data_IF_948759355237
#
_entry.id   IF_948759355237
#
_cell.length_a   1.000
_cell.length_b   1.000
_cell.length_c   1.000
_cell.angle_alpha   90.00
_cell.angle_beta   90.00
_cell.angle_gamma   90.00
#
_symmetry.space_group_name_H-M   'P 1'
#
loop_
_entity.id
_entity.type
_entity.pdbx_description
1 polymer ?
#
# COMPACT_ATOMS: atom_id res chain seq x y z
N UNK A 1 38.45 -20.84 -21.70
CA UNK A 1 36.86 -21.29 -21.21
C UNK A 1 37.15 -20.87 -19.90
N UNK A 2 38.03 -21.76 -18.57
CA UNK A 2 37.30 -21.34 -17.08
C UNK A 2 36.75 -19.33 -16.73
N UNK A 3 38.35 -18.65 -17.69
CA UNK A 3 37.88 -17.49 -16.64
C UNK A 3 36.70 -17.22 -17.15
N UNK A 4 36.34 -17.03 -18.62
CA UNK A 4 34.71 -16.65 -19.18
C UNK A 4 33.40 -17.30 -18.50
N UNK A 5 33.82 -18.58 -18.16
CA UNK A 5 32.55 -19.11 -16.98
C UNK A 5 32.44 -18.30 -15.61
N UNK A 6 33.95 -18.22 -14.89
CA UNK A 6 34.02 -17.55 -13.78
C UNK A 6 33.26 -15.94 -13.47
N UNK A 7 33.64 -15.29 -14.97
CA UNK A 7 32.98 -13.73 -15.32
C UNK A 7 31.54 -13.96 -15.33
N UNK A 8 30.58 -14.90 -16.35
CA UNK A 8 29.68 -15.36 -16.16
C UNK A 8 29.07 -15.26 -15.29
N UNK A 9 29.29 -16.26 -14.13
CA UNK A 9 29.13 -16.67 -12.87
C UNK A 9 28.93 -15.56 -11.96
N UNK A 10 29.96 -14.76 -11.68
CA UNK A 10 30.37 -13.37 -10.95
C UNK A 10 29.26 -12.18 -11.68
N UNK A 11 29.22 -11.85 -12.92
CA UNK A 11 28.01 -11.29 -13.33
C UNK A 11 26.76 -11.51 -12.93
N UNK A 12 26.08 -12.62 -12.93
CA UNK A 12 24.98 -13.12 -12.66
C UNK A 12 24.66 -13.25 -11.14
N UNK A 13 26.11 -13.39 -10.75
CA UNK A 13 25.49 -13.36 -8.54
C UNK A 13 25.35 -11.61 -8.63
N UNK A 14 25.87 -11.17 -9.24
CA UNK A 14 25.88 -9.04 -9.42
C UNK A 14 25.12 -8.74 -9.64
N UNK A 15 24.41 -9.39 -10.62
CA UNK A 15 22.88 -8.63 -10.87
C UNK A 15 21.97 -9.29 -10.37
N UNK A 16 21.92 -10.61 -9.98
CA UNK A 16 20.56 -10.88 -8.62
C UNK A 16 21.30 -10.10 -7.13
N UNK A 17 22.29 -9.63 -6.98
CA UNK A 17 22.25 -9.24 -5.54
C UNK A 17 21.65 -7.82 -5.86
N UNK A 18 22.00 -6.94 -6.86
CA UNK A 18 21.83 -5.68 -7.39
C UNK A 18 20.16 -5.88 -7.09
N UNK A 19 19.92 -6.22 -8.21
CA UNK A 19 18.13 -6.83 -8.29
C UNK A 19 17.07 -7.05 -7.05
N UNK A 20 18.41 -7.81 -5.81
CA UNK A 20 17.47 -8.16 -4.38
C UNK A 20 17.35 -6.83 -3.59
N UNK A 21 18.40 -5.94 -3.59
CA UNK A 21 19.15 -5.03 -3.07
C UNK A 21 18.06 -3.76 -3.24
N UNK A 22 18.13 -3.49 -4.80
CA UNK A 22 16.79 -2.40 -5.29
C UNK A 22 15.25 -2.79 -4.95
N UNK A 23 15.31 -4.49 -4.85
CA UNK A 23 13.60 -4.58 -4.06
C UNK A 23 13.66 -4.78 -2.14
N UNK A 24 14.75 -4.43 -1.66
CA UNK A 24 14.95 -3.88 -0.12
C UNK A 24 14.33 -2.57 -0.24
N UNK A 25 15.53 -1.75 -0.54
CA UNK A 25 15.37 -0.41 -0.91
C UNK A 25 14.16 0.14 -1.01
N UNK A 26 13.64 -0.49 -2.18
CA UNK A 26 12.41 -0.33 -2.32
C UNK A 26 11.22 -0.61 -1.60
N UNK A 27 11.06 -1.60 -0.29
CA UNK A 27 10.19 -2.11 0.62
C UNK A 27 10.74 -0.66 1.65
N UNK A 28 11.84 0.22 1.80
CA UNK A 28 11.79 0.97 2.91
C UNK A 28 12.96 0.58 3.83
N UNK A 29 14.31 0.68 3.71
CA UNK A 29 14.70 -0.29 4.99
C UNK A 29 14.81 0.36 6.71
N UNK A 30 14.67 1.91 6.65
CA UNK A 30 14.36 2.80 7.93
C UNK A 30 13.00 2.56 8.58
N UNK A 31 12.38 1.06 8.24
CA UNK A 31 11.12 1.43 9.10
C UNK A 31 11.10 0.38 10.52
N UNK A 32 10.34 1.50 11.42
CA UNK A 32 9.95 0.92 12.23
C UNK A 32 8.54 0.41 13.13
N UNK A 33 8.74 -0.72 13.17
CA UNK A 33 7.09 -1.44 13.58
C UNK A 33 7.23 -1.55 15.01
N UNK A 34 5.64 -0.61 15.54
CA UNK A 34 5.58 -0.67 16.65
C UNK A 34 4.39 -1.65 16.49
N UNK A 35 4.40 -2.71 17.38
CA UNK A 35 3.29 -3.36 17.91
C UNK A 35 2.69 -2.99 19.26
N UNK A 36 1.53 -2.25 18.90
CA UNK A 36 0.43 -2.23 20.52
C UNK A 36 -0.43 -3.19 20.84
N UNK A 37 -0.60 -4.07 21.89
CA UNK A 37 -1.56 -4.88 22.14
C UNK A 37 -2.15 -4.46 22.92
N UNK A 38 -3.22 -4.38 22.67
CA UNK A 38 -4.37 -3.67 23.93
C UNK A 38 -4.88 -4.80 24.05
N UNK A 39 -5.12 -5.65 25.35
CA UNK A 39 -5.79 -6.43 26.25
C UNK A 39 -6.80 -6.18 26.85
N UNK A 40 -6.75 -4.80 27.09
CA UNK A 40 -8.41 -4.41 28.01
C UNK A 40 -9.17 -4.74 27.61
N UNK A 41 -10.42 -5.50 28.46
CA UNK A 41 -11.77 -5.59 28.31
C UNK A 41 -12.39 -5.43 29.56
N UNK A 42 -13.43 -5.03 28.92
CA UNK A 42 -14.98 -4.66 30.19
C UNK A 42 -14.97 -5.75 30.97
N UNK A 43 -16.37 -5.82 32.05
CA UNK A 43 -16.60 -6.91 32.83
C UNK A 43 -17.27 -7.59 32.05
N UNK A 44 -17.77 -7.48 30.89
CA UNK A 44 -18.82 -8.29 29.31
C UNK A 44 -18.21 -8.84 28.84
N UNK A 45 -16.27 -8.24 28.68
CA UNK A 45 -15.48 -8.90 27.55
C UNK A 45 -15.51 -8.16 26.08
N UNK A 46 -16.00 -6.68 26.50
CA UNK A 46 -16.27 -6.36 25.37
C UNK A 46 -14.91 -5.41 25.34
N UNK A 47 -14.11 -5.47 23.98
CA UNK A 47 -12.26 -5.07 23.77
C UNK A 47 -12.85 -3.42 24.48
N UNK A 48 -11.72 -2.53 25.20
CA UNK A 48 -11.71 -1.61 25.76
C UNK A 48 -10.58 -1.24 24.64
N UNK A 49 -10.49 -1.51 23.89
CA UNK A 49 -9.45 -1.07 22.98
C UNK A 49 -8.78 0.55 22.53
N UNK A 50 -8.41 0.96 23.40
CA UNK A 50 -8.14 2.58 22.99
C UNK A 50 -7.55 2.57 21.73
N UNK A 51 -7.70 3.54 20.70
CA UNK A 51 -6.78 4.12 19.12
C UNK A 51 -5.62 4.93 19.98
N UNK A 52 -4.31 4.37 19.99
CA UNK A 52 -3.51 5.02 20.64
C UNK A 52 -2.58 5.68 19.18
N UNK A 53 -3.34 5.31 18.07
CA UNK A 53 -2.61 6.47 16.90
C UNK A 53 -2.46 7.63 17.00
N UNK A 54 -3.76 8.30 16.72
CA UNK A 54 -3.29 9.65 17.20
C UNK A 54 -2.71 10.73 18.07
N UNK A 55 -2.56 9.78 19.39
CA UNK A 55 -0.92 10.35 20.48
C UNK A 55 0.20 10.00 19.43
N UNK A 56 0.44 8.54 19.32
CA UNK A 56 1.77 8.61 18.74
C UNK A 56 1.85 9.42 17.30
N UNK A 57 1.00 9.59 17.05
CA UNK A 57 1.21 10.76 15.22
C UNK A 57 1.71 12.24 15.93
N UNK A 58 0.89 12.16 17.03
CA UNK A 58 1.34 13.79 17.43
C UNK A 58 2.59 13.64 18.21
N UNK A 59 3.05 12.86 19.21
CA UNK A 59 4.63 12.80 19.27
C UNK A 59 5.43 12.60 18.38
N UNK A 60 5.22 11.29 17.48
CA UNK A 60 6.16 11.27 16.50
C UNK A 60 5.94 12.71 15.53
N UNK A 61 5.01 13.91 15.56
CA UNK A 61 4.99 15.07 14.60
C UNK A 61 6.11 16.10 15.93
N UNK A 62 6.24 15.79 17.17
CA UNK A 62 7.31 16.37 17.77
C UNK A 62 8.43 16.49 18.20
N UNK A 63 8.81 15.14 17.51
CA UNK A 63 10.19 14.86 17.00
C UNK A 63 10.86 14.68 15.75
N UNK A 64 9.91 15.53 15.07
CA UNK A 64 10.11 15.33 13.29
C UNK A 64 11.71 15.20 12.92
N UNK A 65 12.66 15.61 13.70
CA UNK A 65 14.26 15.57 13.47
C UNK A 65 14.88 14.49 13.54
N UNK A 66 13.79 13.10 14.38
CA UNK A 66 14.50 11.62 14.45
C UNK A 66 13.44 10.99 13.47
N UNK A 67 12.56 11.23 13.48
CA UNK A 67 11.10 10.62 12.93
C UNK A 67 10.58 11.25 11.69
N UNK A 68 10.78 10.13 10.71
CA UNK A 68 10.57 11.82 9.42
C UNK A 68 8.88 11.13 8.93
N UNK A 69 8.41 10.33 9.07
CA UNK A 69 6.54 10.15 9.07
C UNK A 69 6.38 8.79 10.24
N UNK A 70 5.25 8.46 10.33
CA UNK A 70 4.24 7.77 11.24
C UNK A 70 3.16 7.81 10.43
N UNK A 71 2.90 6.12 10.15
CA UNK A 71 1.67 5.35 9.69
C UNK A 71 1.09 4.55 10.61
N UNK A 72 -0.10 4.11 10.70
CA UNK A 72 -0.59 2.70 10.64
C UNK A 72 -0.83 1.29 9.69
N UNK A 73 -0.35 0.35 9.86
CA UNK A 73 -0.10 -1.17 9.66
C UNK A 73 -1.24 -1.74 9.69
N UNK A 74 -2.64 -1.21 9.41
CA UNK A 74 -3.98 -1.82 9.23
C UNK A 74 -4.21 -2.15 7.74
N UNK A 75 -4.96 -3.00 7.86
CA UNK A 75 -5.66 -4.02 6.55
C UNK A 75 -7.17 -3.12 6.67
N UNK A 76 -7.61 -2.76 5.43
CA UNK A 76 -9.17 -3.00 5.49
C UNK A 76 -9.81 -4.37 4.08
N UNK A 77 -10.65 -4.82 4.54
CA UNK A 77 -11.07 -5.73 4.14
C UNK A 77 -12.67 -5.61 3.20
N UNK A 78 -12.09 -4.66 2.07
CA UNK A 78 -13.63 -4.13 1.13
C UNK A 78 -13.77 -4.52 0.21
N UNK A 79 -14.87 -5.14 -1.04
CA UNK A 79 -14.79 -5.21 -1.56
C UNK A 79 -14.86 -3.88 -2.56
N UNK A 80 -13.91 -3.62 -3.52
CA UNK A 80 -14.03 -2.67 -4.74
C UNK A 80 -14.34 -3.04 -5.83
N UNK A 81 -15.13 -2.00 -6.05
CA UNK A 81 -16.18 -1.86 -7.46
C UNK A 81 -15.79 -0.55 -8.31
N UNK A 82 -15.44 -0.58 -9.16
CA UNK A 82 -15.63 0.51 -10.64
C UNK A 82 -16.12 -0.06 -11.43
N UNK A 83 -17.02 0.32 -12.08
CA UNK A 83 -18.11 0.29 -13.23
C UNK A 83 -18.52 -1.44 -13.29
N UNK A 84 -17.75 -2.34 -14.15
CA UNK A 84 -17.95 -3.61 -13.99
C UNK A 84 -16.71 -4.72 -13.68
N UNK A 85 -15.81 -3.57 -13.71
CA UNK A 85 -14.72 -4.47 -12.68
C UNK A 85 -15.19 -4.61 -10.92
N UNK A 86 -14.88 -5.65 -10.31
CA UNK A 86 -14.88 -5.89 -9.07
C UNK A 86 -13.80 -6.80 -8.53
N UNK A 87 -13.22 -6.33 -7.33
CA UNK A 87 -12.58 -7.70 -6.48
C UNK A 87 -13.17 -8.76 -6.23
N UNK A 88 -14.42 -8.63 -6.02
CA UNK A 88 -15.49 -10.09 -5.58
C UNK A 88 -15.22 -11.13 -7.15
N UNK A 89 -14.45 -10.78 -7.93
CA UNK A 89 -14.61 -11.85 -9.21
C UNK A 89 -13.25 -11.92 -9.40
N UNK A 90 -12.15 -11.14 -8.58
CA UNK A 90 -10.94 -11.18 -8.76
C UNK A 90 -10.19 -12.41 -7.80
N UNK A 91 -9.49 -13.56 -8.76
CA UNK A 91 -8.69 -14.79 -7.62
C UNK A 91 -7.08 -14.75 -7.71
N UNK A 92 -6.67 -15.40 -6.68
CA UNK A 92 -5.22 -14.90 -7.45
C UNK A 92 -4.99 -17.24 -8.00
N UNK A 93 -4.97 -16.66 -9.00
CA UNK A 93 -4.67 -17.79 -10.17
C UNK A 93 -3.57 -18.03 -10.11
N UNK A 94 -2.80 -19.05 -10.51
CA UNK A 94 -1.19 -19.57 -10.95
C UNK A 94 -1.52 -20.01 -11.97
N UNK A 95 -0.34 -19.84 -12.79
CA UNK A 95 0.52 -21.22 -14.10
C UNK A 95 0.62 -22.14 -13.72
N UNK A 96 1.00 -23.43 -14.65
CA UNK A 96 1.87 -24.39 -14.26
C UNK A 96 3.69 -24.37 -13.59
N UNK A 97 3.97 -22.81 -13.95
CA UNK A 97 5.71 -22.78 -13.19
C UNK A 97 5.40 -22.16 -11.72
N UNK A 98 3.94 -21.89 -11.60
CA UNK A 98 3.88 -21.11 -10.30
C UNK A 98 3.40 -19.41 -10.69
N UNK A 99 3.57 -18.87 -11.56
CA UNK A 99 3.53 -17.53 -11.93
C UNK A 99 2.32 -16.99 -12.00
N UNK A 100 1.64 -15.85 -10.76
CA UNK A 100 0.84 -15.20 -10.71
C UNK A 100 -0.03 -14.93 -11.98
N UNK A 101 -1.25 -15.70 -12.59
CA UNK A 101 -2.41 -14.89 -13.66
C UNK A 101 -3.60 -14.40 -13.84
N UNK A 102 -3.87 -13.24 -14.44
CA UNK A 102 -5.04 -12.24 -14.30
C UNK A 102 -4.54 -11.10 -13.48
N UNK A 103 -5.76 -10.52 -13.55
CA UNK A 103 -6.08 -9.36 -12.10
C UNK A 103 -6.08 -10.09 -11.05
N UNK A 104 -5.52 -9.54 -9.98
CA UNK A 104 -5.82 -10.05 -8.00
C UNK A 104 -6.04 -8.90 -7.18
N UNK A 105 -6.81 -9.16 -6.92
CA UNK A 105 -7.13 -8.14 -5.94
C UNK A 105 -6.39 -7.64 -5.06
N UNK A 106 -5.71 -6.08 -5.31
CA UNK A 106 -5.65 -5.13 -4.17
C UNK A 106 -5.50 -5.12 -2.92
N UNK A 107 -4.48 -5.14 -1.90
CA UNK A 107 -4.14 -4.88 -0.89
C UNK A 107 -4.69 -3.64 -0.29
N UNK A 108 -5.22 -3.20 0.23
CA UNK A 108 -6.56 -2.29 1.15
C UNK A 108 -5.75 -1.85 2.60
N UNK A 109 -4.87 -0.51 2.69
CA UNK A 109 -4.17 -0.03 3.97
C UNK A 109 -5.18 0.98 4.44
N UNK A 110 -5.26 1.26 5.96
CA UNK A 110 -5.65 2.43 6.03
C UNK A 110 -4.16 3.24 6.37
N UNK A 111 -4.27 4.38 6.01
CA UNK A 111 -2.58 4.64 6.09
C UNK A 111 -3.20 7.00 6.51
N UNK A 112 -1.77 7.43 7.22
CA UNK A 112 -1.71 8.68 7.37
C UNK A 112 -1.17 9.41 5.91
N UNK A 113 -1.16 10.62 6.31
CA UNK A 113 -0.72 11.74 5.49
C UNK A 113 0.75 11.73 4.99
N UNK A 114 1.52 10.68 5.67
CA UNK A 114 2.80 10.27 5.68
C UNK A 114 3.29 8.84 5.33
N UNK A 115 1.99 8.35 4.92
CA UNK A 115 2.10 7.06 3.74
C UNK A 115 3.20 6.45 3.37
N UNK A 116 3.36 7.39 2.10
CA UNK A 116 3.73 7.73 1.14
C UNK A 116 5.71 7.49 1.79
N UNK A 117 6.14 8.45 2.58
CA UNK A 117 7.38 8.66 3.68
C UNK A 117 7.47 7.30 3.95
N UNK A 118 6.66 6.76 5.04
CA UNK A 118 6.92 5.61 5.06
C UNK A 118 6.84 4.33 4.55
N UNK A 119 6.72 4.64 3.53
CA UNK A 119 6.95 3.41 2.51
C UNK A 119 7.58 3.43 1.31
N UNK A 120 8.30 4.43 1.31
CA UNK A 120 8.80 4.91 0.28
C UNK A 120 8.41 5.21 -1.13
N UNK A 121 7.05 5.75 -0.88
CA UNK A 121 6.57 6.12 -2.46
C UNK A 121 6.27 7.26 -2.81
N UNK A 122 6.49 7.18 -4.05
CA UNK A 122 6.51 8.57 -5.16
C UNK A 122 5.04 8.82 -5.36
N UNK A 123 4.71 10.05 -5.96
CA UNK A 123 3.76 9.95 -6.94
C UNK A 123 3.96 10.59 -8.30
N UNK A 124 3.31 9.09 -9.12
CA UNK A 124 3.18 9.90 -10.45
C UNK A 124 2.19 10.48 -10.89
N UNK A 125 1.09 11.08 -10.29
CA UNK A 125 -0.08 11.61 -10.62
C UNK A 125 -0.92 12.25 -9.88
N UNK A 126 -1.85 13.31 -9.72
CA UNK A 126 -2.56 13.65 -8.46
C UNK A 126 -1.67 14.52 -7.24
N UNK A 127 -2.31 13.71 -6.05
CA UNK A 127 -1.76 14.10 -4.63
C UNK A 127 -1.78 12.98 -3.60
N UNK A 128 -0.85 12.82 -2.65
CA UNK A 128 -1.18 12.36 -1.64
C UNK A 128 -2.33 12.75 -0.81
N UNK A 129 -2.31 11.54 0.54
CA UNK A 129 -3.33 11.79 1.60
C UNK A 129 -2.69 13.25 2.35
N UNK A 130 -3.39 14.09 2.54
CA UNK A 130 -3.51 15.16 3.39
C UNK A 130 -4.05 15.38 4.87
N UNK A 131 -3.30 16.13 5.73
CA UNK A 131 -3.87 15.92 6.79
C UNK A 131 -5.32 16.21 7.25
N UNK A 132 -5.50 17.19 6.09
CA UNK A 132 -6.99 17.87 6.14
C UNK A 132 -8.05 16.66 5.59
N UNK A 133 -7.64 15.67 4.86
CA UNK A 133 -8.32 14.57 4.16
C UNK A 133 -8.73 13.71 5.75
N UNK A 134 -7.48 13.28 6.64
CA UNK A 134 -7.73 12.71 7.63
C UNK A 134 -8.52 13.22 8.75
N UNK A 135 -8.33 14.72 8.81
CA UNK A 135 -9.36 15.71 9.46
C UNK A 135 -11.11 15.70 9.48
N UNK A 136 -10.98 15.83 8.41
CA UNK A 136 -11.87 16.02 7.18
C UNK A 136 -13.21 14.90 7.48
N UNK A 137 -12.29 13.98 7.66
CA UNK A 137 -12.93 12.17 7.67
C UNK A 137 -13.56 12.07 6.10
N UNK A 138 -12.20 12.78 4.77
CA UNK A 138 -12.71 12.35 3.57
C UNK A 138 -12.64 11.06 3.23
N UNK A 139 -13.63 10.94 2.17
CA UNK A 139 -13.74 9.35 1.44
C UNK A 139 -13.20 9.58 0.32
N UNK A 140 -11.65 9.66 0.63
CA UNK A 140 -10.53 9.81 -0.70
C UNK A 140 -9.82 8.61 -0.22
N UNK A 141 -8.86 7.97 -1.69
CA UNK A 141 -7.82 7.08 -1.86
C UNK A 141 -6.92 7.39 -2.51
N UNK A 142 -5.64 6.73 -2.51
CA UNK A 142 -4.48 6.99 -3.38
C UNK A 142 -4.36 5.57 -3.80
N UNK A 143 -3.83 5.26 -5.23
CA UNK A 143 -3.78 4.00 -6.19
C UNK A 143 -2.07 3.89 -5.72
N UNK A 144 -1.84 2.51 -5.88
CA UNK A 144 -0.48 2.06 -6.53
C UNK A 144 -0.62 1.77 -7.81
N UNK A 145 0.27 1.76 -9.31
CA UNK A 145 0.26 2.00 -10.22
C UNK A 145 -0.51 0.53 -11.00
N UNK A 146 -0.20 -0.53 -10.01
CA UNK A 146 -0.61 -2.04 -10.31
C UNK A 146 -1.92 -1.85 -10.75
N UNK A 147 -3.02 -1.43 -8.90
CA UNK A 147 -4.32 -0.94 -8.74
C UNK A 147 -5.12 -0.03 -9.97
N UNK A 148 -4.02 0.83 -10.19
CA UNK A 148 -4.48 1.93 -11.05
C UNK A 148 -5.18 1.20 -12.36
N UNK A 149 -4.17 0.59 -13.28
CA UNK A 149 -3.62 -0.14 -13.91
C UNK A 149 -5.20 -1.28 -14.17
N UNK A 150 -5.56 -2.07 -12.80
CA UNK A 150 -6.52 -2.95 -12.81
C UNK A 150 -7.62 -2.39 -13.17
N UNK A 151 -7.87 -1.49 -12.19
CA UNK A 151 -9.90 -0.40 -12.37
C UNK A 151 -9.73 0.39 -13.61
N UNK A 152 -8.72 1.22 -14.04
CA UNK A 152 -8.88 1.85 -14.71
C UNK A 152 -8.35 1.99 -16.61
N UNK A 153 -7.58 0.62 -16.48
CA UNK A 153 -6.50 0.08 -17.56
C UNK A 153 -5.75 1.42 -17.85
N UNK A 154 -5.79 2.64 -18.83
CA UNK A 154 -4.97 3.54 -19.97
C UNK A 154 -5.40 5.05 -19.12
N UNK A 155 -6.95 5.19 -18.25
CA UNK A 155 -7.36 5.73 -18.59
C UNK A 155 -6.77 6.84 -17.31
N UNK A 156 -6.72 7.83 -17.00
CA UNK A 156 -6.85 8.57 -15.78
C UNK A 156 -7.50 8.26 -14.77
N UNK A 157 -6.99 7.97 -13.73
CA UNK A 157 -8.05 7.56 -12.76
C UNK A 157 -7.91 8.86 -11.15
N UNK A 158 -7.42 9.53 -11.29
CA UNK A 158 -7.68 10.84 -10.35
C UNK A 158 -8.96 11.48 -10.69
N UNK A 159 -9.45 11.78 -9.58
CA UNK A 159 -11.06 12.43 -9.69
C UNK A 159 -11.77 11.34 -10.29
N UNK A 160 -11.79 10.16 -10.12
CA UNK A 160 -12.81 8.80 -10.40
C UNK A 160 -13.16 8.54 -8.94
N UNK A 161 -13.88 7.76 -9.17
CA UNK A 161 -14.71 7.28 -7.78
C UNK A 161 -14.88 5.76 -7.84
N UNK A 162 -14.36 5.31 -6.90
CA UNK A 162 -14.22 3.57 -6.47
C UNK A 162 -15.18 3.41 -5.64
N UNK A 163 -16.00 2.38 -5.58
CA UNK A 163 -17.03 2.06 -4.70
C UNK A 163 -16.15 1.05 -3.70
N UNK A 164 -16.01 1.23 -2.48
CA UNK A 164 -15.64 0.25 -1.21
C UNK A 164 -16.57 -0.11 -0.40
N UNK A 165 -16.76 -1.48 -0.64
CA UNK A 165 -18.19 -1.98 0.79
C UNK A 165 -19.44 -1.22 0.13
N UNK A 166 -19.76 -0.27 -1.55
CA UNK A 166 -20.78 0.80 -1.84
C UNK A 166 -20.40 1.84 -1.10
N UNK A 167 -19.71 2.38 -0.01
CA UNK A 167 -19.06 3.59 -0.10
C UNK A 167 -18.30 4.25 -1.12
N UNK A 168 -18.22 5.62 -1.51
CA UNK A 168 -17.92 6.05 -2.18
C UNK A 168 -16.49 6.95 -2.08
N UNK A 169 -15.43 6.58 -2.72
CA UNK A 169 -13.74 6.92 -2.42
C UNK A 169 -13.47 7.46 -3.93
N UNK A 170 -12.84 8.58 -4.02
CA UNK A 170 -12.73 9.60 -5.00
C UNK A 170 -11.11 9.25 -4.80
N UNK A 171 -10.64 9.52 -6.03
CA UNK A 171 -9.33 8.67 -6.34
C UNK A 171 -8.21 10.46 -6.55
N UNK A 172 -7.73 10.51 -5.74
CA UNK A 172 -6.96 11.72 -5.38
C UNK A 172 -5.54 11.77 -5.81
N UNK A 173 -5.01 10.48 -5.92
CA UNK A 173 -3.34 10.41 -6.55
C UNK A 173 -3.30 9.33 -6.88
N UNK A 174 -1.62 8.75 -7.78
CA UNK A 174 -1.64 7.28 -7.83
C UNK A 174 -0.22 7.29 -7.47
N UNK A 175 0.62 6.29 -7.11
CA UNK A 175 2.02 6.26 -6.63
C UNK A 175 2.80 5.94 -7.57
N UNK A 176 3.59 5.83 -8.24
CA UNK A 176 4.32 5.40 -9.28
C UNK A 176 5.32 4.04 -9.03
N UNK A 177 5.03 3.27 -10.08
CA UNK A 177 5.69 1.90 -9.63
C UNK A 177 7.06 1.95 -9.18
N UNK A 178 7.03 0.82 -8.06
CA UNK A 178 8.28 0.89 -7.37
C UNK A 178 9.47 -0.03 -7.77
N UNK A 179 9.16 -0.77 -8.91
CA UNK A 179 9.92 -1.76 -9.51
C UNK A 179 9.45 -1.64 -10.77
N UNK A 180 10.39 -1.52 -12.64
CA UNK A 180 10.07 -1.49 -13.61
C UNK A 180 10.71 -2.97 -14.11
N UNK A 181 10.18 -3.16 -15.66
CA UNK A 181 10.82 -4.49 -16.36
C UNK A 181 9.77 -5.53 -15.65
N UNK A 182 10.21 -6.70 -16.27
CA UNK A 182 9.41 -8.41 -15.52
C UNK A 182 9.18 -8.55 -14.44
N UNK A 183 9.89 -7.66 -13.52
CA UNK A 183 9.78 -7.55 -12.30
C UNK A 183 8.24 -6.93 -11.49
N UNK A 184 8.46 -6.32 -12.39
CA UNK A 184 6.84 -5.67 -12.15
C UNK A 184 5.89 -6.21 -12.31
N UNK A 185 5.32 -6.92 -13.58
CA UNK A 185 4.20 -7.52 -13.67
C UNK A 185 4.25 -8.74 -12.56
N UNK A 186 5.00 -9.04 -12.06
CA UNK A 186 4.93 -9.94 -10.94
C UNK A 186 5.14 -9.93 -9.54
N UNK A 187 5.36 -8.62 -8.76
CA UNK A 187 5.33 -7.86 -8.30
C UNK A 187 3.72 -7.58 -7.45
N UNK A 188 3.29 -8.24 -6.30
CA UNK A 188 1.91 -7.46 -5.79
C UNK A 188 2.84 -6.35 -4.94
N UNK A 189 3.77 -5.60 -5.28
CA UNK A 189 3.80 -4.73 -4.12
C UNK A 189 3.45 -3.03 -4.37
N UNK A 190 2.89 -2.78 -5.90
CA UNK A 190 2.38 -1.76 -5.98
C UNK A 190 0.48 -1.75 -6.30
N UNK A 191 0.05 -3.39 -6.26
CA UNK A 191 -1.00 -3.34 -6.48
C UNK A 191 -1.98 -3.13 -4.71
N UNK A 192 -1.82 -1.85 -4.33
CA UNK A 192 -2.66 -1.48 -3.20
C UNK A 192 -3.50 -0.02 -3.55
N UNK A 193 -4.27 -0.06 -2.98
CA UNK A 193 -5.04 1.40 -1.95
C UNK A 193 -4.93 1.77 -0.76
N UNK A 194 -4.91 3.07 -0.87
CA UNK A 194 -4.27 3.10 0.92
C UNK A 194 -5.57 4.47 0.69
N UNK A 195 -6.09 4.36 1.71
CA UNK A 195 -7.30 5.18 2.58
C UNK A 195 -6.64 6.16 3.40
N UNK A 196 -7.64 7.54 4.18
CA UNK A 196 -7.28 7.79 5.33
C UNK A 196 -7.75 6.59 6.18
N UNK A 197 -6.73 6.64 7.14
CA UNK A 197 -6.95 5.62 8.63
C UNK A 197 -8.51 5.82 8.92
N UNK A 198 -8.84 7.18 9.08
CA UNK A 198 -10.44 7.61 9.47
C UNK A 198 -11.56 7.02 8.73
N UNK A 199 -10.75 6.35 7.23
CA UNK A 199 -12.27 5.71 6.68
C UNK A 199 -13.19 4.16 7.45
N UNK A 200 -12.17 4.15 8.55
CA UNK A 200 -12.44 2.99 9.42
C UNK A 200 -13.54 2.74 10.01
N UNK A 201 -13.68 4.26 10.35
CA UNK A 201 -15.68 4.59 10.69
C UNK A 201 -16.72 4.06 9.40
N UNK A 202 -16.18 4.70 8.59
CA UNK A 202 -17.37 3.60 7.44
C UNK A 202 -17.50 2.46 6.90
N UNK A 203 -16.16 1.94 6.76
CA UNK A 203 -16.16 0.81 5.98
C UNK A 203 -15.74 -0.52 7.43
N UNK A 204 -15.66 0.11 8.58
CA UNK A 204 -15.17 -1.12 9.80
C UNK A 204 -13.65 -1.59 9.72
N UNK A 205 -13.94 -2.04 10.70
CA UNK A 205 -12.12 -2.82 10.67
C UNK A 205 -11.86 -3.01 12.55
#
# INVERSE_FOLDING_TARGET
IGIAAVMTIVSAINGYTEKTMEQYEAMGSNKLTVNIWNYLYDEDGNSLGQDYFPALYDYCNSIKEYVLGVTPQAYCNATVVYGTKSTANMSYNYDENGNLTGDVPPSIYYGSDQYSICNNLTLASGRDLSVLDIRGYKQVCVLGDRAAKIFFDAADPVGKVLQLNGQSFEVVGVYAPRLTGESASASQIDNVIILPYTARRVLGG
#
